data_IF_049384103929
#
_entry.id   IF_049384103929
#
_cell.length_a   1.000
_cell.length_b   1.000
_cell.length_c   1.000
_cell.angle_alpha   90.00
_cell.angle_beta   90.00
_cell.angle_gamma   90.00
#
_symmetry.space_group_name_H-M   'P 1'
#
loop_
_entity.id
_entity.type
_entity.pdbx_description
1 polymer ?
#
# COMPACT_ATOMS: atom_id res chain seq x y z
N UNK A 1 -46.46 17.11 -32.09
CA UNK A 1 -46.50 15.78 -31.72
C UNK A 1 -45.26 14.92 -31.74
N UNK A 2 -44.56 14.04 -30.91
CA UNK A 2 -43.26 14.20 -29.60
C UNK A 2 -42.03 14.12 -30.12
N UNK A 3 -41.15 14.29 -29.81
CA UNK A 3 -39.74 13.78 -29.80
C UNK A 3 -39.66 12.99 -28.82
N UNK A 4 -38.84 11.54 -29.44
CA UNK A 4 -38.43 10.55 -29.13
C UNK A 4 -36.84 11.16 -28.94
N UNK A 5 -36.30 10.63 -27.82
CA UNK A 5 -35.33 10.52 -27.55
C UNK A 5 -34.67 9.28 -26.91
N UNK A 6 -33.97 8.54 -27.67
CA UNK A 6 -33.72 7.28 -27.60
C UNK A 6 -32.69 7.22 -26.41
N UNK A 7 -32.40 7.00 -25.03
CA UNK A 7 -31.36 7.19 -24.75
C UNK A 7 -30.49 5.55 -24.62
N UNK A 8 -29.58 5.95 -25.20
CA UNK A 8 -28.27 4.91 -25.10
C UNK A 8 -27.85 4.57 -24.11
N UNK A 9 -28.73 3.52 -23.51
CA UNK A 9 -27.67 3.10 -22.04
C UNK A 9 -26.42 2.37 -22.69
N UNK A 10 -25.54 2.95 -22.20
CA UNK A 10 -24.15 2.68 -22.14
C UNK A 10 -24.02 1.16 -20.83
N UNK A 11 -24.24 -0.32 -21.57
CA UNK A 11 -24.22 -1.25 -20.43
C UNK A 11 -22.50 -1.01 -19.97
N UNK A 12 -22.46 -1.10 -18.44
CA UNK A 12 -21.26 -0.51 -17.64
C UNK A 12 -21.09 -1.76 -17.84
N UNK A 13 -19.40 -2.26 -18.57
CA UNK A 13 -18.78 -3.48 -18.13
C UNK A 13 -18.99 -3.79 -16.56
N UNK A 14 -18.79 -5.72 -16.33
CA UNK A 14 -18.38 -5.51 -15.05
C UNK A 14 -16.59 -5.22 -14.41
N UNK A 15 -16.94 -4.46 -13.50
CA UNK A 15 -15.30 -3.53 -13.26
C UNK A 15 -14.39 -4.16 -12.55
N UNK A 16 -13.33 -4.74 -13.13
CA UNK A 16 -12.43 -5.47 -13.09
C UNK A 16 -11.91 -5.16 -11.20
N UNK A 17 -11.92 -5.92 -10.13
CA UNK A 17 -11.57 -5.49 -8.71
C UNK A 17 -10.21 -4.63 -8.48
N UNK A 18 -9.86 -4.62 -9.48
CA UNK A 18 -8.34 -3.65 -9.55
C UNK A 18 -9.20 -1.74 -10.14
N UNK A 19 -9.70 -2.67 -10.87
CA UNK A 19 -10.53 -1.14 -11.27
C UNK A 19 -11.28 -1.07 -10.60
N UNK A 20 -12.24 -1.47 -9.63
CA UNK A 20 -13.15 -0.64 -8.55
C UNK A 20 -12.34 0.08 -7.01
N UNK A 21 -10.66 -0.83 -7.40
CA UNK A 21 -9.99 -0.76 -6.09
C UNK A 21 -9.37 0.88 -6.38
N UNK A 22 -9.06 1.24 -7.94
CA UNK A 22 -8.52 2.49 -8.21
C UNK A 22 -9.74 3.83 -8.01
N UNK A 23 -11.15 3.68 -8.67
CA UNK A 23 -12.20 4.37 -8.45
C UNK A 23 -12.06 4.44 -6.76
N UNK A 24 -11.88 3.57 -5.80
CA UNK A 24 -12.17 3.77 -4.55
C UNK A 24 -11.34 4.49 -4.18
N UNK A 25 -9.68 4.66 -4.19
CA UNK A 25 -8.78 5.48 -3.75
C UNK A 25 -8.76 6.76 -4.48
N UNK A 26 -9.63 6.99 -5.80
CA UNK A 26 -9.69 8.04 -6.38
C UNK A 26 -10.94 9.25 -5.75
N UNK A 27 -12.11 8.50 -5.30
CA UNK A 27 -12.96 8.87 -4.43
C UNK A 27 -13.11 9.52 -2.95
N UNK A 28 -12.60 8.54 -2.07
CA UNK A 28 -12.13 8.57 -0.63
C UNK A 28 -11.14 9.76 -0.22
N UNK A 29 -11.62 10.69 1.21
CA UNK A 29 -10.53 11.24 1.52
C UNK A 29 -9.54 10.48 2.06
N UNK A 30 -8.11 11.51 2.30
CA UNK A 30 -7.07 10.42 2.75
C UNK A 30 -7.54 10.22 4.42
N UNK A 31 -8.21 11.39 4.69
CA UNK A 31 -9.01 10.87 6.24
C UNK A 31 -9.33 9.55 6.52
N UNK A 32 -10.87 9.32 5.26
CA UNK A 32 -11.57 8.05 5.35
C UNK A 32 -10.61 6.84 5.18
N UNK A 33 -9.93 7.28 4.26
CA UNK A 33 -8.65 6.30 4.23
C UNK A 33 -7.93 5.83 5.42
N UNK A 34 -7.46 6.52 6.16
CA UNK A 34 -6.84 6.48 7.24
C UNK A 34 -7.85 5.57 8.35
N UNK A 35 -9.12 6.17 7.91
CA UNK A 35 -10.11 5.46 9.10
C UNK A 35 -10.60 4.52 9.09
N UNK A 36 -10.53 3.31 7.50
CA UNK A 36 -10.83 2.51 7.01
C UNK A 36 -9.95 1.36 7.73
N UNK A 37 -8.60 2.36 7.48
CA UNK A 37 -6.92 1.34 7.29
C UNK A 37 -7.15 0.71 9.07
N UNK A 38 -7.29 1.96 10.09
CA UNK A 38 -7.20 2.00 11.39
C UNK A 38 -8.65 0.71 12.33
N UNK A 39 -9.42 0.35 11.27
CA UNK A 39 -10.62 -0.75 11.81
C UNK A 39 -11.72 0.54 11.90
N UNK A 40 -11.82 1.39 11.50
CA UNK A 40 -12.37 2.66 12.29
C UNK A 40 -12.73 3.68 12.77
N UNK A 41 -11.44 3.07 13.77
CA UNK A 41 -10.56 4.26 14.37
C UNK A 41 -10.38 5.36 14.02
N UNK A 42 -10.83 6.64 14.63
CA UNK A 42 -10.73 7.72 14.10
C UNK A 42 -8.64 8.62 13.64
N UNK A 43 -9.11 9.01 12.37
CA UNK A 43 -7.63 9.52 11.93
C UNK A 43 -6.50 9.98 13.40
N UNK A 44 -5.52 9.80 13.72
CA UNK A 44 -4.58 10.71 14.34
C UNK A 44 -4.78 12.10 13.43
N UNK A 45 -5.26 13.27 14.22
CA UNK A 45 -4.64 14.38 13.77
C UNK A 45 -3.20 14.86 13.69
N UNK A 46 -2.44 14.23 14.36
CA UNK A 46 -1.02 14.28 13.22
C UNK A 46 -0.86 14.00 12.42
N UNK A 47 -1.46 12.43 12.05
CA UNK A 47 -1.19 11.60 10.53
C UNK A 47 -2.07 12.80 9.69
N UNK A 48 -3.25 13.36 10.00
CA UNK A 48 -3.85 13.86 9.01
C UNK A 48 -3.01 15.22 8.84
N UNK A 49 -2.28 16.06 9.44
CA UNK A 49 -1.42 17.09 9.48
C UNK A 49 -0.44 16.26 8.36
N UNK A 50 0.66 15.25 8.88
CA UNK A 50 1.58 15.38 7.82
C UNK A 50 1.28 15.04 6.58
N UNK A 51 -0.07 14.76 6.30
CA UNK A 51 -0.55 14.52 4.89
C UNK A 51 -0.97 15.47 3.93
N UNK A 52 -1.97 16.60 4.92
CA UNK A 52 -2.34 17.66 4.61
C UNK A 52 -0.64 18.55 3.88
N UNK A 53 0.32 18.65 5.17
CA UNK A 53 1.98 19.19 4.41
C UNK A 53 1.92 18.69 3.19
N UNK A 54 2.38 17.52 3.00
CA UNK A 54 2.97 16.88 2.29
C UNK A 54 1.74 16.89 1.05
N UNK A 55 1.04 16.42 0.85
CA UNK A 55 -0.20 17.43 -0.30
C UNK A 55 0.12 18.70 -0.75
N UNK A 56 -0.24 19.88 -0.31
CA UNK A 56 0.04 21.16 -0.09
C UNK A 56 1.97 21.40 -0.95
N UNK A 57 2.41 20.93 -0.42
CA UNK A 57 3.82 20.99 -0.92
C UNK A 57 4.37 20.40 -2.37
N UNK A 58 4.02 18.83 -2.21
CA UNK A 58 4.31 18.51 -3.63
C UNK A 58 3.29 18.41 -4.86
N UNK A 59 2.04 18.99 -4.45
CA UNK A 59 0.80 19.24 -5.45
C UNK A 59 0.59 17.67 -6.18
N UNK A 60 0.51 17.18 -4.79
CA UNK A 60 -0.42 15.64 -5.27
C UNK A 60 -1.92 15.67 -5.03
N UNK A 61 -2.14 15.23 -6.39
CA UNK A 61 -4.04 14.92 -6.01
C UNK A 61 -4.09 13.92 -4.74
N UNK A 62 -5.62 13.91 -4.55
CA UNK A 62 -5.91 12.94 -3.74
C UNK A 62 -6.08 11.71 -3.59
N UNK A 63 -6.14 10.96 -4.91
CA UNK A 63 -6.14 9.48 -5.30
C UNK A 63 -4.91 9.44 -4.84
N UNK A 64 -3.79 10.00 -5.58
CA UNK A 64 -2.07 10.26 -5.93
C UNK A 64 -1.70 9.77 -3.78
N UNK A 65 -2.25 10.34 -3.49
CA UNK A 65 -2.00 10.28 -1.67
C UNK A 65 -2.48 9.33 -1.03
N UNK A 66 -3.80 8.90 -1.76
CA UNK A 66 -4.00 8.17 -1.14
C UNK A 66 -3.37 6.67 -1.62
N UNK A 67 -2.86 6.58 -2.28
CA UNK A 67 -1.67 5.05 -2.93
C UNK A 67 -0.74 5.31 -2.34
N UNK A 68 -0.32 6.42 -1.79
CA UNK A 68 1.05 6.65 -1.31
C UNK A 68 0.72 6.38 0.11
N UNK A 69 -0.23 6.98 0.86
CA UNK A 69 -0.59 6.55 2.59
C UNK A 69 -0.57 4.83 2.68
N UNK A 70 -1.43 4.41 1.80
CA UNK A 70 -1.48 2.82 1.42
C UNK A 70 -0.33 2.28 1.39
N UNK A 71 0.55 2.54 0.16
CA UNK A 71 2.26 2.66 0.40
C UNK A 71 3.17 1.94 1.51
N UNK A 72 2.88 3.53 2.06
CA UNK A 72 3.69 3.72 2.94
C UNK A 72 3.47 2.93 4.56
N UNK A 73 1.90 2.74 4.57
CA UNK A 73 1.66 2.03 6.15
C UNK A 73 1.99 0.42 5.93
N UNK A 74 1.59 0.11 4.76
CA UNK A 74 1.99 -1.68 4.37
C UNK A 74 2.86 -1.79 4.80
N UNK A 75 4.07 -1.07 4.19
CA UNK A 75 5.70 -1.10 4.36
C UNK A 75 6.17 -0.62 5.62
N UNK A 76 5.44 0.04 6.84
CA UNK A 76 6.03 0.37 8.06
C UNK A 76 5.73 0.01 9.30
N UNK A 77 4.50 -1.65 8.70
CA UNK A 77 3.34 -2.03 9.54
C UNK A 77 2.52 -0.84 10.81
N UNK A 78 1.52 -0.30 9.69
CA UNK A 78 1.03 0.76 10.09
C UNK A 78 1.33 2.09 10.98
N UNK A 79 3.01 2.54 10.38
CA UNK A 79 3.37 3.55 11.33
C UNK A 79 3.43 4.45 10.40
N UNK A 80 2.87 5.80 10.12
CA UNK A 80 3.06 7.24 9.07
C UNK A 80 4.42 8.04 10.02
N UNK A 81 5.57 7.99 9.12
CA UNK A 81 6.45 8.55 9.24
C UNK A 81 6.68 9.83 8.31
N UNK A 82 6.50 11.01 8.91
CA UNK A 82 6.51 12.21 7.93
C UNK A 82 7.61 12.12 7.21
N UNK A 83 9.09 12.07 7.62
CA UNK A 83 10.22 12.11 6.97
C UNK A 83 10.65 10.56 5.75
N UNK A 84 9.62 9.82 6.21
CA UNK A 84 9.53 8.80 4.93
C UNK A 84 8.41 9.28 4.29
N UNK A 85 7.56 9.09 4.28
CA UNK A 85 6.52 10.00 3.18
C UNK A 85 6.84 10.58 2.58
N UNK A 86 7.31 12.69 3.39
CA UNK A 86 8.10 12.97 1.92
C UNK A 86 8.92 12.88 1.49
N UNK A 87 10.12 11.65 1.51
CA UNK A 87 10.86 11.43 0.61
C UNK A 87 10.53 11.04 -0.17
N UNK A 88 9.45 9.64 0.22
CA UNK A 88 8.64 8.81 -1.54
C UNK A 88 7.49 10.07 -2.12
N UNK A 89 7.06 11.13 -1.28
CA UNK A 89 6.23 12.24 -2.07
C UNK A 89 7.24 13.01 -2.85
N UNK A 90 7.72 13.10 -2.93
CA UNK A 90 9.02 13.65 -2.91
C UNK A 90 9.76 13.03 -4.91
N UNK A 91 9.81 11.44 -4.64
CA UNK A 91 10.40 10.95 -5.31
C UNK A 91 9.18 10.73 -6.42
N UNK A 92 8.00 10.61 -6.11
CA UNK A 92 6.78 10.50 -7.10
C UNK A 92 6.76 12.02 -7.59
N UNK A 93 6.80 13.00 -7.35
CA UNK A 93 6.35 14.72 -7.90
C UNK A 93 7.35 14.69 -9.28
N UNK A 94 9.02 14.33 -8.92
CA UNK A 94 9.74 14.29 -9.62
C UNK A 94 9.72 13.37 -10.82
N UNK A 95 8.86 11.89 -10.69
CA UNK A 95 8.36 11.27 -11.52
C UNK A 95 7.43 11.75 -12.33
N UNK A 96 6.56 12.77 -11.75
CA UNK A 96 5.14 13.40 -12.24
C UNK A 96 4.41 12.58 -12.90
N UNK A 97 4.45 11.90 -11.76
CA UNK A 97 3.08 10.87 -11.14
C UNK A 97 1.57 12.03 -11.09
N UNK A 98 0.59 11.32 -11.38
CA UNK A 98 -0.27 12.26 -11.57
C UNK A 98 -1.86 11.54 -11.27
N UNK A 99 -1.60 10.17 -11.58
CA UNK A 99 -3.40 9.03 -11.47
C UNK A 99 -2.78 8.21 -10.18
N UNK A 100 -3.84 7.38 -9.96
CA UNK A 100 -3.71 6.34 -9.47
C UNK A 100 -2.86 5.53 -9.39
N UNK A 101 -3.22 5.31 -11.01
CA UNK A 101 -2.62 4.17 -12.13
C UNK A 101 -0.89 4.04 -11.79
N UNK A 102 -0.58 5.10 -12.06
CA UNK A 102 0.81 5.31 -12.29
C UNK A 102 1.35 5.31 -10.65
N UNK A 103 0.99 5.98 -9.68
CA UNK A 103 0.72 5.62 -8.36
C UNK A 103 1.40 4.17 -8.16
N UNK A 104 -0.13 3.23 -8.50
CA UNK A 104 0.09 1.63 -8.08
C UNK A 104 1.08 1.45 -8.28
N UNK A 105 1.33 1.04 -10.31
CA UNK A 105 2.57 0.98 -10.87
C UNK A 105 3.70 1.34 -9.95
N UNK A 106 4.15 2.49 -9.29
CA UNK A 106 5.62 2.70 -8.81
C UNK A 106 5.73 2.44 -7.50
N UNK A 107 4.36 2.23 -6.87
CA UNK A 107 4.22 1.64 -5.84
C UNK A 107 4.79 -0.16 -5.55
N UNK A 108 4.19 -0.79 -6.84
CA UNK A 108 4.42 -2.16 -6.58
C UNK A 108 6.01 -2.19 -7.30
N UNK A 109 6.25 -1.22 -8.64
CA UNK A 109 8.08 -1.35 -8.76
C UNK A 109 8.29 -0.93 -7.50
N UNK A 110 8.59 -0.18 -6.66
CA UNK A 110 9.38 0.16 -5.27
C UNK A 110 9.53 -0.73 -4.21
N UNK A 111 8.05 -1.93 -4.49
CA UNK A 111 8.22 -2.96 -3.57
C UNK A 111 9.06 -3.72 -4.04
N UNK A 112 9.23 -4.36 -5.30
CA UNK A 112 10.00 -5.46 -5.97
C UNK A 112 11.35 -5.09 -6.14
N UNK A 113 11.69 -3.74 -6.64
CA UNK A 113 12.79 -3.01 -6.54
C UNK A 113 13.63 -3.71 -4.91
N UNK A 114 13.03 -3.13 -3.72
CA UNK A 114 13.17 -3.28 -2.50
C UNK A 114 13.44 -4.66 -2.02
N UNK A 115 12.87 -5.64 -2.40
CA UNK A 115 13.13 -7.07 -2.38
C UNK A 115 14.13 -7.19 -3.11
N UNK A 116 14.28 -7.46 -4.26
CA UNK A 116 15.37 -7.66 -5.21
C UNK A 116 16.70 -6.99 -4.83
N UNK A 117 16.68 -5.54 -4.10
CA UNK A 117 17.91 -4.46 -3.22
C UNK A 117 18.17 -5.68 -2.22
N UNK A 118 17.34 -5.96 -1.55
CA UNK A 118 17.74 -7.02 0.09
C UNK A 118 18.02 -8.37 -0.18
N UNK A 119 17.47 -8.90 -1.66
CA UNK A 119 18.06 -9.95 -1.82
C UNK A 119 19.48 -9.99 -2.87
N UNK A 120 19.46 -9.10 -3.18
CA UNK A 120 20.90 -9.07 -3.67
C UNK A 120 22.19 -8.14 -3.24
N UNK A 121 21.41 -7.84 -1.53
CA UNK A 121 22.33 -7.34 -0.69
C UNK A 121 23.67 -8.82 -0.48
N UNK A 122 24.83 -8.66 -0.93
CA UNK A 122 26.03 -9.64 -0.56
C UNK A 122 25.80 -10.50 0.36
N UNK A 123 25.43 -11.73 0.15
CA UNK A 123 25.44 -12.83 1.66
C UNK A 123 26.52 -12.82 1.31
N UNK A 124 27.29 -12.02 2.49
CA UNK A 124 28.81 -11.98 2.41
C UNK A 124 28.82 -14.01 2.76
N UNK A 125 29.09 -14.35 1.81
CA UNK A 125 29.66 -15.95 2.22
C UNK A 125 30.94 -15.32 3.37
N UNK A 126 30.57 -16.23 4.22
CA UNK A 126 32.04 -16.74 5.18
C UNK A 126 32.20 -17.48 4.62
N UNK A 127 32.86 -18.09 3.61
CA UNK A 127 33.96 -18.72 3.23
C UNK A 127 35.20 -17.89 3.34
N UNK A 128 35.65 -17.48 4.71
CA UNK A 128 36.94 -16.66 4.90
C UNK A 128 38.12 -18.47 4.92
N UNK A 129 38.68 -18.66 4.34
CA UNK A 129 39.53 -19.84 4.08
C UNK A 129 40.45 -19.10 5.13
N UNK A 130 40.57 -19.01 6.43
CA UNK A 130 41.59 -18.57 7.49
C UNK A 130 42.70 -19.45 7.03
N UNK A 131 43.87 -18.49 6.77
CA UNK A 131 44.99 -19.24 7.32
C UNK A 131 45.04 -18.95 8.67
N UNK A 132 45.03 -19.56 9.68
CA UNK A 132 44.76 -19.79 11.21
C UNK A 132 46.78 -19.91 11.79
N UNK A 133 46.77 -19.00 12.02
CA UNK A 133 48.33 -19.59 12.49
C UNK A 133 47.88 -21.01 13.65
N UNK A 134 49.03 -22.13 14.15
CA UNK A 134 48.50 -22.94 14.81
C UNK A 134 47.85 -22.52 16.55
N UNK A 135 47.99 -21.38 16.90
CA UNK A 135 47.47 -21.21 18.65
C UNK A 135 46.27 -21.24 18.56
N UNK A 136 45.30 -21.16 17.65
CA UNK A 136 43.66 -21.14 17.22
C UNK A 136 43.08 -22.28 17.10
N UNK A 137 43.07 -23.72 17.25
CA UNK A 137 42.47 -25.04 17.70
C UNK A 137 42.28 -25.29 18.64
N UNK A 138 41.08 -24.82 19.36
CA UNK A 138 40.64 -25.49 21.00
C UNK A 138 39.35 -24.83 21.13
N UNK A 139 38.52 -25.16 19.99
CA UNK A 139 37.03 -25.02 20.89
C UNK A 139 35.77 -25.79 19.55
N UNK A 140 35.50 -27.03 19.84
CA UNK A 140 34.72 -28.05 19.55
C UNK A 140 33.24 -28.02 18.74
N UNK A 141 33.25 -28.17 17.93
CA UNK A 141 32.43 -29.02 17.07
C UNK A 141 30.74 -28.88 16.53
N UNK A 142 30.50 -28.43 15.76
CA UNK A 142 28.92 -28.71 14.96
C UNK A 142 27.98 -28.97 14.94
N UNK A 143 26.62 -29.13 14.19
CA UNK A 143 25.59 -27.86 13.65
C UNK A 143 24.34 -28.56 13.94
N UNK A 144 23.28 -27.73 13.22
CA UNK A 144 22.20 -28.17 12.01
C UNK A 144 21.14 -27.07 11.68
N UNK A 145 20.96 -26.83 10.61
CA UNK A 145 19.27 -26.39 10.12
C UNK A 145 18.06 -26.47 10.16
N UNK A 146 17.26 -25.66 10.17
CA UNK A 146 16.28 -25.48 8.70
C UNK A 146 15.73 -24.18 8.45
N UNK A 147 15.80 -24.60 7.26
CA UNK A 147 14.94 -23.02 6.10
C UNK A 147 13.70 -23.27 6.03
N UNK A 148 12.88 -22.40 5.89
CA UNK A 148 11.65 -22.18 5.15
C UNK A 148 11.39 -20.52 4.06
N UNK A 149 11.30 -20.61 3.40
CA UNK A 149 11.15 -19.22 2.32
C UNK A 149 9.67 -19.26 1.36
N UNK A 150 9.27 -17.96 0.93
CA UNK A 150 7.77 -17.39 0.79
C UNK A 150 7.05 -17.57 -0.26
N UNK A 151 5.76 -18.53 0.47
CA UNK A 151 4.47 -18.79 -0.07
C UNK A 151 3.88 -17.57 0.30
N UNK A 152 3.79 -17.04 0.94
CA UNK A 152 2.59 -16.49 2.45
C UNK A 152 2.12 -15.16 1.87
N UNK A 153 2.99 -14.27 0.79
CA UNK A 153 2.67 -13.09 0.58
C UNK A 153 1.93 -12.46 -0.21
N UNK A 154 1.43 -13.43 -1.62
CA UNK A 154 0.48 -13.43 -2.36
C UNK A 154 -0.64 -13.56 -1.83
N UNK A 155 -0.83 -14.55 -0.91
CA UNK A 155 -2.07 -15.17 -0.20
C UNK A 155 -2.30 -13.75 0.70
N UNK A 156 -1.34 -13.43 1.48
CA UNK A 156 -1.68 -12.28 2.66
C UNK A 156 -2.28 -10.79 1.69
N UNK A 157 -1.46 -10.61 0.56
CA UNK A 157 -2.25 -9.10 -0.18
C UNK A 157 -3.90 -8.97 -0.70
N UNK A 158 -3.88 -10.59 -1.19
CA UNK A 158 -5.26 -10.76 -1.63
C UNK A 158 -6.32 -10.79 -0.59
N UNK A 159 -6.09 -11.21 0.50
CA UNK A 159 -6.71 -11.36 1.61
C UNK A 159 -7.16 -10.00 2.24
N UNK A 160 -6.07 -8.99 2.27
CA UNK A 160 -5.99 -7.13 2.90
C UNK A 160 -6.86 -6.62 1.54
N UNK A 161 -7.04 -7.34 0.46
CA UNK A 161 -7.92 -6.39 -0.33
C UNK A 161 -8.90 -7.00 -0.03
N UNK A 162 -9.53 -8.09 -0.29
CA UNK A 162 -10.45 -8.25 -0.02
C UNK A 162 -11.34 -7.60 1.23
N UNK A 163 -10.40 -8.07 2.35
CA UNK A 163 -11.32 -7.18 3.63
C UNK A 163 -11.22 -5.58 3.95
N UNK A 164 -10.93 -4.98 3.09
CA UNK A 164 -10.86 -3.75 2.91
C UNK A 164 -11.94 -3.29 1.86
N UNK A 165 -12.70 -4.06 0.90
CA UNK A 165 -13.69 -3.85 -0.03
C UNK A 165 -15.21 -5.18 1.08
N UNK A 166 -14.71 -5.45 1.41
CA UNK A 166 -16.25 -6.11 2.24
C UNK A 166 -16.13 -4.72 3.33
N UNK A 167 -15.35 -4.20 4.02
CA UNK A 167 -15.90 -3.08 5.42
C UNK A 167 -16.53 -2.37 4.42
N UNK A 168 -15.90 -1.97 3.76
CA UNK A 168 -16.76 -0.83 2.31
C UNK A 168 -18.07 -0.91 1.99
N UNK A 169 -18.24 -2.02 1.68
CA UNK A 169 -19.52 -2.50 1.29
C UNK A 169 -20.54 -2.62 2.55
N UNK A 170 -19.61 -3.11 3.82
CA UNK A 170 -20.82 -3.12 5.26
C UNK A 170 -20.96 -1.92 5.83
N UNK A 171 -20.17 -0.73 5.59
CA UNK A 171 -20.08 0.56 6.01
C UNK A 171 -21.07 1.44 4.78
N UNK A 172 -21.27 1.09 3.58
CA UNK A 172 -22.15 1.40 2.62
C UNK A 172 -23.75 1.12 2.48
N UNK A 173 -23.94 -0.69 3.58
CA UNK A 173 -25.30 -0.37 3.80
C UNK A 173 -25.69 -0.47 5.02
N UNK A 174 -24.84 -0.01 6.10
CA UNK A 174 -25.49 0.61 7.17
C UNK A 174 -25.67 2.54 7.13
N UNK A 175 -25.23 2.89 6.19
CA UNK A 175 -25.39 4.56 5.98
C UNK A 175 -26.79 4.13 5.21
N UNK A 176 -27.08 3.26 4.83
CA UNK A 176 -28.65 2.90 4.12
C UNK A 176 -30.08 2.91 4.18
N UNK A 177 -30.01 2.19 5.87
CA UNK A 177 -30.45 1.90 6.96
C UNK A 177 -30.82 2.59 8.26
N UNK A 178 -29.85 3.15 7.78
CA UNK A 178 -30.31 4.44 9.48
C UNK A 178 -31.33 5.67 9.02
N UNK A 179 -32.55 5.77 7.64
CA UNK A 179 -33.42 6.61 7.95
C UNK A 179 -34.47 5.93 7.34
N UNK A 180 -35.40 5.24 8.50
CA UNK A 180 -37.17 5.17 8.69
C UNK A 180 -37.29 6.41 8.18
N UNK A 181 -37.71 6.80 7.11
CA UNK A 181 -38.95 8.29 7.55
C UNK A 181 -40.31 7.91 8.49
N UNK A 182 -40.43 8.00 9.45
CA UNK A 182 -41.77 8.55 9.66
C UNK A 182 -41.83 8.98 11.12
#
# INVERSE_FOLDING_TARGET
MLKQWETKTKKQKPMSKQDQFVRMLEDISPKQLLEDLSGGNEASAQDLKIIRDVMSQQGLSVGVMNVLVHYVLLKTDMKLSKAYLEKIASHWARKNVKTVRQAMALAKSENNKYQEWSSRAPQRKTSKQEVLPEWFKQRKETPTAKEKKPAVQEETEKEDIAALLQNYSKNKKTNQMANPRD
#
